data_IF_446254228757
#
_entry.id   IF_446254228757
#
_cell.length_a   1.000
_cell.length_b   1.000
_cell.length_c   1.000
_cell.angle_alpha   90.00
_cell.angle_beta   90.00
_cell.angle_gamma   90.00
#
_symmetry.space_group_name_H-M   'P 1'
#
loop_
_entity.id
_entity.type
_entity.pdbx_description
1 polymer ?
#
# COMPACT_ATOMS: atom_id res chain seq x y z
N UNK A 1 -9.36 5.31 3.03
CA UNK A 1 -8.47 4.80 4.05
C UNK A 1 -8.12 3.32 3.77
N UNK A 2 -7.12 2.81 3.30
CA UNK A 2 -6.98 1.20 3.11
C UNK A 2 -5.53 0.72 3.38
N UNK A 3 -5.48 -0.40 3.83
CA UNK A 3 -4.15 -1.18 4.42
C UNK A 3 -3.43 -1.91 3.08
N UNK A 4 -2.29 -1.48 2.99
CA UNK A 4 -1.94 -1.80 2.13
C UNK A 4 0.10 -3.23 2.12
N UNK A 5 0.10 -4.48 1.65
CA UNK A 5 1.33 -5.06 1.72
C UNK A 5 1.90 -5.08 0.92
N UNK A 6 3.04 -4.43 0.72
CA UNK A 6 3.63 -4.09 -0.55
C UNK A 6 4.71 -5.15 -0.48
N UNK A 7 4.80 -6.19 -1.26
CA UNK A 7 6.20 -6.98 -1.47
C UNK A 7 7.37 -6.70 -1.16
N UNK A 8 8.35 -6.92 -0.70
CA UNK A 8 9.60 -6.27 -1.10
C UNK A 8 10.18 -6.35 -2.63
N UNK A 9 9.73 -7.40 -3.32
CA UNK A 9 9.74 -7.34 -4.53
C UNK A 9 9.66 -6.34 -5.30
N UNK A 10 8.56 -5.48 -4.32
CA UNK A 10 7.84 -4.39 -5.58
C UNK A 10 7.80 -3.53 -5.37
N UNK A 11 9.08 -2.76 -4.44
CA UNK A 11 9.55 -1.65 -3.57
C UNK A 11 9.04 -0.87 -4.76
N UNK A 12 9.46 -0.76 -5.93
CA UNK A 12 8.90 0.21 -6.78
C UNK A 12 7.20 0.96 -6.59
N UNK A 13 6.72 -0.27 -6.39
CA UNK A 13 5.23 0.48 -6.22
C UNK A 13 5.16 1.00 -4.89
N UNK A 14 5.80 0.71 -3.55
CA UNK A 14 5.74 1.53 -2.34
C UNK A 14 6.11 2.71 -3.08
N UNK A 15 7.40 3.01 -3.60
CA UNK A 15 7.46 4.30 -3.85
C UNK A 15 6.66 5.37 -4.38
N UNK A 16 5.70 4.25 -5.27
CA UNK A 16 5.40 5.31 -5.70
C UNK A 16 3.95 5.94 -5.85
N UNK A 17 3.59 4.80 -5.01
CA UNK A 17 2.46 5.40 -3.38
C UNK A 17 3.03 6.69 -2.62
N UNK A 18 4.19 6.66 -2.27
CA UNK A 18 4.61 7.69 -1.63
C UNK A 18 4.31 8.76 -2.02
N UNK A 19 4.53 8.87 -3.88
CA UNK A 19 4.27 10.14 -4.30
C UNK A 19 2.61 10.10 -4.75
N UNK A 20 1.87 9.21 -5.33
CA UNK A 20 0.82 9.36 -5.65
C UNK A 20 0.21 9.30 -4.50
N UNK A 21 0.20 8.73 -3.52
CA UNK A 21 -1.13 8.63 -2.66
C UNK A 21 -0.77 9.42 -1.01
N UNK A 22 -1.56 9.39 -0.28
CA UNK A 22 -1.11 9.77 1.37
C UNK A 22 -1.16 8.90 2.30
N UNK A 23 0.10 8.64 2.46
CA UNK A 23 0.86 7.45 3.56
C UNK A 23 0.77 8.23 4.60
N UNK A 24 -0.27 7.76 5.57
CA UNK A 24 -0.46 8.08 7.09
C UNK A 24 0.24 6.44 7.61
N UNK A 25 1.01 5.72 7.80
CA UNK A 25 1.37 4.95 8.67
C UNK A 25 2.56 3.99 7.73
N UNK A 26 3.59 3.86 8.17
CA UNK A 26 3.89 2.38 7.40
C UNK A 26 5.09 1.66 8.55
N UNK A 27 5.43 0.32 7.58
CA UNK A 27 5.50 -0.73 8.78
C UNK A 27 6.73 -1.23 8.24
N UNK A 28 7.63 -1.90 8.92
CA UNK A 28 8.30 -3.04 7.68
C UNK A 28 7.77 -4.30 8.28
N UNK A 29 7.57 -5.23 7.52
CA UNK A 29 7.43 -6.48 8.03
C UNK A 29 8.53 -8.04 7.10
N UNK A 30 8.40 -8.74 7.51
CA UNK A 30 8.95 -9.80 7.09
C UNK A 30 8.67 -10.42 5.85
N UNK A 31 7.25 -9.89 5.21
CA UNK A 31 6.35 -10.15 4.31
C UNK A 31 6.34 -9.01 3.30
N UNK A 32 6.75 -7.77 4.12
CA UNK A 32 6.82 -6.70 3.01
C UNK A 32 6.47 -5.25 3.60
N UNK A 33 6.47 -4.38 3.48
CA UNK A 33 6.04 -2.88 3.59
C UNK A 33 4.73 -2.67 3.87
N UNK A 34 4.24 -2.63 4.69
CA UNK A 34 2.43 -2.74 5.21
C UNK A 34 2.03 -1.32 5.47
N UNK A 35 1.78 -0.62 4.50
CA UNK A 35 1.20 1.15 4.64
C UNK A 35 -0.31 1.48 4.52
N UNK A 36 -0.25 1.90 5.58
CA UNK A 36 -1.59 3.10 5.72
C UNK A 36 -1.89 3.79 4.79
N UNK A 37 -3.00 3.78 4.01
CA UNK A 37 -2.70 4.79 2.82
C UNK A 37 -4.07 5.65 2.60
N UNK A 38 -4.48 6.59 1.66
CA UNK A 38 -5.38 7.29 1.23
C UNK A 38 -5.67 7.02 -0.30
N UNK A 39 -6.13 6.29 -0.49
CA UNK A 39 -6.35 6.13 -2.54
C UNK A 39 -7.68 7.14 -2.69
N UNK A 40 -8.05 7.40 -3.87
CA UNK A 40 -9.14 7.30 -5.13
C UNK A 40 -9.23 5.91 -5.01
N UNK A 41 -10.89 6.37 -5.56
CA UNK A 41 -11.28 4.71 -5.79
C UNK A 41 -10.76 4.09 -7.21
N UNK A 42 -10.21 5.04 -7.67
CA UNK A 42 -9.55 4.66 -8.92
C UNK A 42 -8.18 3.88 -8.67
N UNK A 43 -7.57 4.25 -7.99
CA UNK A 43 -6.72 3.52 -7.76
C UNK A 43 -6.14 2.26 -6.89
N UNK A 44 -7.59 2.53 -5.58
CA UNK A 44 -7.95 1.36 -5.11
C UNK A 44 -8.24 -0.29 -5.95
N UNK A 45 -8.83 -0.22 -7.23
CA UNK A 45 -8.10 -1.36 -8.21
C UNK A 45 -6.87 -1.68 -8.83
N UNK A 46 -5.99 -0.28 -8.68
CA UNK A 46 -4.66 -0.94 -9.45
C UNK A 46 -3.86 -1.49 -8.15
N UNK A 47 -4.45 -1.31 -6.72
CA UNK A 47 -3.58 -1.60 -5.37
C UNK A 47 -4.30 -3.20 -5.21
N UNK A 48 -5.83 -3.80 -5.60
CA UNK A 48 -6.13 -4.47 -5.07
C UNK A 48 -5.66 -5.29 -4.70
N UNK A 49 -4.71 -6.07 -5.51
CA UNK A 49 -4.13 -7.58 -4.90
C UNK A 49 -3.14 -7.38 -3.41
N UNK A 50 -2.62 -6.03 -2.82
CA UNK A 50 -1.64 -5.76 -2.50
C UNK A 50 -2.76 -5.23 -1.00
N UNK A 51 -4.06 -5.04 -0.58
CA UNK A 51 -4.93 -4.75 0.10
C UNK A 51 -4.94 -5.76 1.08
N UNK A 52 -4.72 -5.58 2.26
CA UNK A 52 -5.10 -6.47 3.09
C UNK A 52 -6.35 -6.40 3.59
N UNK A 53 -7.33 -7.25 3.93
CA UNK A 53 -8.53 -7.31 4.82
C UNK A 53 -8.57 -6.77 5.66
N UNK A 54 -9.13 -6.14 6.48
CA UNK A 54 -8.96 -5.51 8.09
C UNK A 54 -10.28 -6.05 7.82
N UNK A 55 -10.46 -6.84 9.20
CA UNK A 55 -11.92 -7.31 9.39
C UNK A 55 -12.39 -6.72 10.81
#
# INVERSE_FOLDING_TARGET
EVTLCIPYAETAKAAQLHETANVLEQEYTENGAVMKVILPVEDLEAYNEYILKSE
#
